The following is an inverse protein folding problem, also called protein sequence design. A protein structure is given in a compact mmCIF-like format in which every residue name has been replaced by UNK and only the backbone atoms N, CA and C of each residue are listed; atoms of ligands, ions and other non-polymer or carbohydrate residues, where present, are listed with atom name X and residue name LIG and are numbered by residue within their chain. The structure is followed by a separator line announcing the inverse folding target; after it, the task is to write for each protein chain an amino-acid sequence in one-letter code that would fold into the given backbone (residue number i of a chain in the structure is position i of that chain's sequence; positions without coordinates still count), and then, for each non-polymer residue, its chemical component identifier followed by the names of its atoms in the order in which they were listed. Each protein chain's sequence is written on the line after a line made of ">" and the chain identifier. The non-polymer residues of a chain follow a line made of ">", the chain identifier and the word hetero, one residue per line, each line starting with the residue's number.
data_IF_683831556488
#
_entry.id   IF_683831556488
#
_cell.length_a   1.000
_cell.length_b   1.000
_cell.length_c   1.000
_cell.angle_alpha   90.00
_cell.angle_beta   90.00
_cell.angle_gamma   90.00
#
_symmetry.space_group_name_H-M   'P 1'
#
loop_
_entity.id
_entity.type
_entity.pdbx_description
1 polymer ?
#
# COMPACT_ATOMS: atom_id res chain seq x y z
N UNK A 1 10.38 -1.52 -10.50
CA UNK A 1 9.85 -0.55 -10.07
C UNK A 1 8.44 -1.49 -8.89
N UNK A 2 8.43 -0.51 -7.51
CA UNK A 2 7.66 -1.42 -6.62
C UNK A 2 6.13 -0.70 -6.18
N UNK A 3 5.45 -1.00 -5.92
CA UNK A 3 4.57 -1.06 -5.36
C UNK A 3 3.67 -1.14 -4.14
N UNK A 4 3.22 -0.26 -3.30
CA UNK A 4 3.44 -0.31 -2.19
C UNK A 4 1.77 -0.62 -1.59
N UNK A 5 1.38 -1.72 -1.12
CA UNK A 5 -0.53 -1.64 -0.22
C UNK A 5 -0.33 -0.86 0.73
N UNK A 6 -1.37 0.07 0.93
CA UNK A 6 -2.24 0.97 2.22
C UNK A 6 -3.14 0.30 2.50
N UNK A 7 -3.01 -0.79 3.40
CA UNK A 7 -4.64 -1.14 4.32
C UNK A 7 -5.51 -0.57 4.46
N UNK A 8 -4.93 0.72 5.21
CA UNK A 8 -6.37 1.37 5.42
C UNK A 8 -6.94 2.72 4.93
N UNK A 9 -6.31 2.53 3.64
CA UNK A 9 -6.56 3.17 2.29
C UNK A 9 -7.30 2.15 1.26
N UNK A 10 -7.05 1.05 1.33
CA UNK A 10 -7.53 -0.02 0.58
C UNK A 10 -6.86 0.47 -0.80
N UNK A 11 -5.33 0.54 -1.15
CA UNK A 11 -4.95 1.05 -2.18
C UNK A 11 -3.61 1.16 -2.55
N UNK A 12 -3.40 0.59 -3.91
CA UNK A 12 -2.08 0.52 -4.35
C UNK A 12 -1.30 2.01 -4.72
N UNK A 13 0.07 2.16 -3.96
CA UNK A 13 0.41 2.99 -4.77
C UNK A 13 1.82 2.81 -5.28
N UNK A 14 2.26 3.42 -6.26
CA UNK A 14 3.77 3.74 -6.85
C UNK A 14 4.85 4.12 -6.48
N UNK A 15 5.90 3.60 -5.81
CA UNK A 15 6.91 4.65 -5.45
C UNK A 15 7.56 5.24 -6.09
N UNK A 16 7.44 4.84 -7.57
CA UNK A 16 8.25 5.88 -8.56
C UNK A 16 7.64 7.12 -8.87
N UNK A 17 6.03 6.86 -9.48
CA UNK A 17 4.84 7.92 -9.99
C UNK A 17 3.63 8.41 -8.80
N UNK A 18 3.95 7.39 -7.67
CA UNK A 18 3.14 8.25 -6.31
C UNK A 18 1.43 8.12 -7.23
N UNK A 19 1.44 7.52 -8.27
CA UNK A 19 0.06 6.71 -8.83
C UNK A 19 -0.26 5.95 -8.25
N UNK A 20 -1.86 6.15 -7.56
CA UNK A 20 -2.39 5.02 -6.78
C UNK A 20 -3.55 4.49 -7.50
N UNK A 21 -3.92 3.52 -7.38
CA UNK A 21 -5.47 2.65 -8.07
C UNK A 21 -6.06 2.08 -6.24
N UNK A 22 -7.38 2.85 -5.89
CA UNK A 22 -8.05 2.56 -4.96
C UNK A 22 -9.45 1.42 -4.75
N UNK A 23 -9.49 1.02 -4.14
CA UNK A 23 -11.16 0.25 -4.33
C UNK A 23 -12.09 1.16 -4.74
N UNK A 24 -13.20 1.13 -5.59
CA UNK A 24 -13.97 2.04 -5.98
C UNK A 24 -13.77 2.98 -6.95
N UNK A 25 -12.48 2.88 -7.37
CA UNK A 25 -12.04 3.62 -8.30
C UNK A 25 -12.35 2.90 -9.91
N UNK A 26 -12.81 4.01 -11.02
CA UNK A 26 -13.51 3.28 -11.96
C UNK A 26 -11.89 3.18 -13.20
N UNK A 27 -12.18 2.46 -13.68
CA UNK A 27 -10.23 2.01 -14.38
C UNK A 27 -10.95 1.40 -15.87
N UNK A 28 -10.24 1.57 -16.79
CA UNK A 28 -10.40 1.20 -17.89
C UNK A 28 -9.81 0.33 -18.21
N UNK A 29 -10.27 -1.37 -18.68
CA UNK A 29 -9.15 -2.68 -18.53
C UNK A 29 -9.30 -3.57 -19.81
N UNK A 30 -8.17 -4.26 -20.38
CA UNK A 30 -8.07 -4.89 -21.24
C UNK A 30 -8.70 -6.37 -20.38
N UNK A 31 -9.63 -7.11 -21.19
CA UNK A 31 -9.29 -8.67 -20.10
C UNK A 31 -7.91 -9.64 -21.34
N UNK A 32 -6.98 -9.77 -20.61
CA UNK A 32 -6.20 -10.31 -21.13
C UNK A 32 -6.00 -12.02 -21.46
N UNK A 33 -6.88 -12.38 -20.26
CA UNK A 33 -6.98 -14.09 -20.19
C UNK A 33 -8.20 -14.51 -19.25
N UNK A 34 -8.94 -15.51 -19.79
CA UNK A 34 -10.50 -16.04 -18.92
C UNK A 34 -10.15 -17.58 -18.89
N UNK A 35 -10.31 -18.44 -17.87
CA UNK A 35 -10.32 -19.06 -17.66
C UNK A 35 -11.78 -19.61 -16.86
N UNK A 36 -13.09 -20.03 -17.36
CA UNK A 36 -14.24 -20.05 -16.96
C UNK A 36 -14.25 -21.26 -15.76
N UNK A 37 -14.14 -22.18 -16.61
CA UNK A 37 -13.91 -23.79 -15.55
C UNK A 37 -13.44 -23.19 -14.18
N UNK A 38 -12.29 -22.48 -13.97
CA UNK A 38 -11.75 -22.46 -12.83
C UNK A 38 -12.51 -20.92 -11.92
N UNK A 39 -13.17 -20.33 -12.91
CA UNK A 39 -13.56 -18.78 -12.03
C UNK A 39 -12.41 -17.87 -11.96
N UNK A 40 -11.01 -17.96 -13.18
CA UNK A 40 -10.38 -16.96 -12.88
C UNK A 40 -10.18 -16.04 -14.36
N UNK A 41 -10.24 -14.28 -14.05
CA UNK A 41 -9.91 -13.91 -14.84
C UNK A 41 -8.80 -12.73 -14.49
N UNK A 42 -8.05 -12.69 -15.63
CA UNK A 42 -6.62 -11.84 -15.76
C UNK A 42 -6.97 -10.29 -16.20
N UNK A 43 -6.94 -9.58 -15.78
CA UNK A 43 -7.04 -7.99 -16.26
C UNK A 43 -5.68 -6.94 -16.85
N UNK A 44 -5.26 -6.50 -17.52
CA UNK A 44 -4.59 -5.28 -18.02
C UNK A 44 -5.29 -4.03 -17.89
N UNK A 45 -4.71 -3.13 -16.62
CA UNK A 45 -4.92 -1.65 -16.71
C UNK A 45 -4.42 -0.79 -18.17
N UNK A 46 -5.58 -0.43 -18.61
CA UNK A 46 -4.97 1.29 -19.73
C UNK A 46 -5.26 2.00 -18.75
N UNK A 47 -6.27 2.60 -18.39
CA UNK A 47 -6.27 4.19 -17.64
C UNK A 47 -5.09 4.25 -16.59
N UNK A 48 -4.87 5.38 -16.48
CA UNK A 48 -4.27 6.14 -15.88
C UNK A 48 -4.82 5.88 -14.35
N UNK A 49 -3.67 5.79 -13.15
CA UNK A 49 -4.08 5.80 -11.68
C UNK A 49 -4.47 7.33 -10.84
N UNK A 50 -4.78 7.36 -9.96
CA UNK A 50 -4.75 8.61 -9.38
C UNK A 50 -3.46 9.39 -8.68
N UNK A 51 -3.01 10.14 -9.36
CA UNK A 51 -1.68 10.96 -8.29
C UNK A 51 -2.20 11.62 -6.89
N UNK A 52 -1.70 11.03 -6.05
CA UNK A 52 -1.70 11.25 -5.05
C UNK A 52 -0.51 12.30 -4.72
N UNK A 53 -1.53 13.50 -3.81
CA UNK A 53 -0.77 14.56 -3.06
C UNK A 53 0.64 14.07 -2.07
N UNK A 54 1.68 14.90 -2.49
CA UNK A 54 2.21 15.12 -1.88
C UNK A 54 2.75 13.83 -0.37
N UNK A 55 1.78 15.22 0.47
CA UNK A 55 1.58 15.02 1.68
C UNK A 55 1.13 13.45 2.17
N UNK A 56 0.10 13.34 1.13
CA UNK A 56 0.01 11.65 1.39
C UNK A 56 0.79 10.43 1.57
N UNK A 57 1.43 11.16 0.04
CA UNK A 57 2.71 10.13 -0.05
C UNK A 57 3.26 10.09 1.44
N UNK A 58 4.03 11.13 1.78
CA UNK A 58 5.06 10.80 2.79
C UNK A 58 4.27 10.29 3.79
N UNK A 59 3.36 10.52 4.53
CA UNK A 59 2.38 10.04 5.67
C UNK A 59 2.77 8.15 5.03
N UNK A 60 2.11 7.46 4.11
CA UNK A 60 2.53 6.06 3.50
C UNK A 60 3.73 5.47 3.44
N UNK A 61 5.03 6.27 3.40
CA UNK A 61 6.57 5.99 3.12
C UNK A 61 6.49 5.70 4.93
N UNK A 62 5.76 6.55 5.45
CA UNK A 62 6.57 6.79 6.70
C UNK A 62 6.03 5.80 7.84
N UNK A 63 4.45 5.35 7.19
CA UNK A 63 3.92 4.29 8.29
C UNK A 63 4.94 2.79 7.60
N UNK A 64 5.56 2.69 6.51
CA UNK A 64 5.81 1.48 6.21
C UNK A 64 7.38 1.43 6.90
N UNK A 65 7.64 2.30 6.92
CA UNK A 65 9.25 2.66 7.80
C UNK A 65 9.01 2.85 9.33
N UNK A 66 8.35 2.70 9.84
CA UNK A 66 8.04 2.43 11.28
C UNK A 66 7.90 1.23 11.79
N UNK A 67 9.25 0.25 11.73
CA UNK A 67 9.45 -0.80 12.28
C UNK A 67 8.67 -0.67 13.58
N UNK A 68 8.28 -1.94 14.15
CA UNK A 68 7.75 -1.48 15.23
C UNK A 68 8.82 -2.09 16.40
N UNK A 69 8.64 -0.52 17.12
CA UNK A 69 9.76 -0.63 18.44
C UNK A 69 9.07 -1.41 19.26
N UNK A 70 9.51 -2.62 19.19
CA UNK A 70 9.01 -3.73 20.05
C UNK A 70 10.24 -3.81 21.17
N UNK A 71 10.36 -3.38 22.09
CA UNK A 71 11.06 -4.13 23.27
C UNK A 71 11.97 -3.42 23.36
N UNK A 72 12.75 -1.82 23.23
CA UNK A 72 13.83 -0.94 24.41
C UNK A 72 13.47 -0.44 25.24
N UNK A 73 12.05 -0.16 25.49
CA UNK A 73 11.74 0.94 26.75
C UNK A 73 11.11 0.08 27.99
N UNK A 74 11.41 -1.45 28.08
CA UNK A 74 11.03 -2.07 29.32
C UNK A 74 11.53 -2.48 30.63
N UNK A 75 13.07 -1.91 29.95
CA UNK A 75 13.96 -2.27 30.70
C UNK A 75 15.04 -1.15 31.79
N UNK A 76 14.63 0.13 31.21
CA UNK A 76 15.02 1.11 32.71
C UNK A 76 13.97 1.35 33.28
N UNK A 77 13.09 0.53 33.59
CA UNK A 77 12.21 1.40 34.50
C UNK A 77 12.42 0.38 35.75
N UNK A 78 13.13 -0.66 35.76
CA UNK A 78 12.91 -1.53 37.44
C UNK A 78 14.50 -1.31 37.88
N UNK A 79 15.58 -0.05 37.29
CA UNK A 79 16.36 -0.14 38.45
C UNK A 79 16.50 1.28 39.48
N UNK A 80 15.19 1.63 39.68
CA UNK A 80 15.19 2.95 40.79
C UNK A 80 13.46 2.45 41.70
N UNK A 81 13.93 1.16 42.85
CA UNK A 81 13.15 1.27 43.60
C UNK A 81 14.18 -0.39 44.74
N UNK A 82 14.64 0.32 45.15
CA UNK A 82 15.51 -0.16 46.28
C UNK A 82 16.81 0.37 46.83
#
# INVERSE_FOLDING_TARGET
>A
NYWRYDETGQQLVSDATGEAFRLGDDVEVRLVEAIPVAGMLRFEILSDGRKLPAAERRKLRERTHREPRTTKRRRAAVRTRR
#
